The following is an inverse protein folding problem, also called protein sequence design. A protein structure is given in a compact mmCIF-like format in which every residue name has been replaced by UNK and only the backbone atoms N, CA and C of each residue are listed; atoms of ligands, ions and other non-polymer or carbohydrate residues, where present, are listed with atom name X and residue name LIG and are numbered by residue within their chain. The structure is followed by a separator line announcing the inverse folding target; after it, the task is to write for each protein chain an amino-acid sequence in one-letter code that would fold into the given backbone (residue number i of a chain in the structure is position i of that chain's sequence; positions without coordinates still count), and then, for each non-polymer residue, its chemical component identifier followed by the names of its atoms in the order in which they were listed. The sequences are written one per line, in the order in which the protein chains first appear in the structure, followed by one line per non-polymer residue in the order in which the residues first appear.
data_IF_302517310822
#
_entry.id   IF_302517310822
#
_cell.length_a   1.000
_cell.length_b   1.000
_cell.length_c   1.000
_cell.angle_alpha   90.00
_cell.angle_beta   90.00
_cell.angle_gamma   90.00
#
_symmetry.space_group_name_H-M   'P 1'
#
loop_
_entity.id
_entity.type
_entity.pdbx_description
1 polymer ?
#
# COMPACT_ATOMS: atom_id res chain seq x y z
N UNK A 1 18.60 -11.37 -3.89
CA UNK A 1 16.92 -10.90 -3.53
C UNK A 1 16.41 -12.25 -4.22
N UNK A 2 15.03 -12.31 -3.63
CA UNK A 2 14.17 -13.72 -3.59
C UNK A 2 14.06 -13.95 -5.13
N UNK A 3 13.63 -15.06 -5.72
CA UNK A 3 13.37 -15.70 -7.45
C UNK A 3 12.04 -14.75 -7.36
N UNK A 4 11.57 -14.41 -8.62
CA UNK A 4 10.01 -14.38 -8.76
C UNK A 4 9.13 -15.19 -8.53
N UNK A 5 9.71 -16.56 -9.10
CA UNK A 5 8.17 -17.16 -7.99
C UNK A 5 8.20 -17.09 -6.93
N UNK A 6 8.91 -16.82 -5.77
CA UNK A 6 8.90 -17.05 -4.36
C UNK A 6 8.17 -15.52 -3.88
N UNK A 7 8.38 -14.62 -4.61
CA UNK A 7 7.83 -13.32 -4.30
C UNK A 7 6.17 -13.69 -4.41
N UNK A 8 5.75 -14.02 -5.66
CA UNK A 8 5.13 -13.94 -6.54
C UNK A 8 3.52 -15.28 -5.16
N UNK A 9 4.55 -16.44 -4.87
CA UNK A 9 3.83 -17.37 -3.78
C UNK A 9 3.62 -16.20 -2.32
N UNK A 10 4.60 -15.37 -2.01
CA UNK A 10 5.26 -14.80 -0.96
C UNK A 10 3.22 -13.55 -1.49
N UNK A 11 3.16 -13.14 -2.53
CA UNK A 11 2.27 -11.93 -2.52
C UNK A 11 1.00 -12.97 -2.70
N UNK A 12 0.78 -13.93 -2.96
CA UNK A 12 -0.48 -14.62 -2.99
C UNK A 12 -1.30 -15.16 -1.77
N UNK A 13 0.19 -14.94 -0.97
CA UNK A 13 0.03 -15.66 0.77
C UNK A 13 -0.62 -13.96 1.60
N UNK A 14 -0.43 -13.17 0.94
CA UNK A 14 -0.45 -11.82 0.95
C UNK A 14 -1.62 -11.18 0.75
N UNK A 15 -2.54 -11.53 -0.43
CA UNK A 15 -3.48 -11.32 -0.81
C UNK A 15 -4.58 -11.91 0.09
N UNK A 16 -4.55 -13.27 0.26
CA UNK A 16 -5.51 -14.13 1.10
C UNK A 16 -5.58 -13.86 2.70
N UNK A 17 -4.49 -13.19 3.01
CA UNK A 17 -4.76 -12.75 4.36
C UNK A 17 -5.45 -11.01 4.79
N UNK A 18 -5.69 -11.34 6.11
CA UNK A 18 -6.27 -10.24 6.85
C UNK A 18 -4.98 -9.47 7.55
N UNK A 19 -4.78 -8.29 7.59
CA UNK A 19 -4.08 -7.02 7.49
C UNK A 19 -4.06 -5.77 8.86
N UNK A 20 -3.61 -5.72 9.86
CA UNK A 20 -3.80 -4.50 10.54
C UNK A 20 -3.45 -3.33 10.26
N UNK A 21 -4.36 -2.65 9.83
CA UNK A 21 -3.83 -1.24 9.23
C UNK A 21 -4.06 -0.10 10.85
N UNK A 22 -2.93 0.62 11.13
CA UNK A 22 -2.83 1.41 12.13
C UNK A 22 -4.19 2.45 11.72
N UNK A 23 -5.30 2.99 12.19
CA UNK A 23 -5.77 4.05 12.27
C UNK A 23 -5.58 5.39 13.37
N UNK A 24 -5.15 6.29 13.48
CA UNK A 24 -5.15 7.48 14.45
C UNK A 24 -6.58 8.60 14.46
N UNK A 25 -6.81 8.88 15.68
CA UNK A 25 -7.71 10.02 15.67
C UNK A 25 -7.11 11.19 15.14
N UNK A 26 -8.14 11.60 14.12
CA UNK A 26 -7.19 12.91 13.50
C UNK A 26 -8.41 14.21 14.52
N UNK A 27 -7.78 14.96 15.08
CA UNK A 27 -8.36 16.06 16.15
C UNK A 27 -9.17 17.05 14.47
N UNK A 28 -10.28 16.83 14.62
CA UNK A 28 -11.19 17.45 13.67
C UNK A 28 -11.28 18.81 14.21
N UNK A 29 -11.03 19.93 13.68
CA UNK A 29 -11.24 21.57 14.27
C UNK A 29 -12.40 21.82 14.28
N UNK A 30 -13.34 22.40 15.43
CA UNK A 30 -14.67 22.29 15.98
C UNK A 30 -14.61 23.66 15.37
N UNK A 31 -15.41 24.38 14.34
CA UNK A 31 -15.48 24.97 13.88
C UNK A 31 -16.80 25.88 14.28
N UNK A 32 -16.65 26.46 15.84
CA UNK A 32 -17.48 26.66 16.41
C UNK A 32 -18.80 27.96 15.58
N UNK A 33 -19.82 27.31 15.14
CA UNK A 33 -20.98 27.99 14.23
C UNK A 33 -22.22 27.17 14.65
N UNK A 34 -22.83 27.77 15.79
CA UNK A 34 -24.11 27.76 16.39
C UNK A 34 -24.67 26.66 16.73
N UNK A 35 -24.36 26.48 17.94
CA UNK A 35 -25.54 26.69 19.15
C UNK A 35 -26.32 24.51 19.13
N UNK A 36 -25.54 24.03 18.29
CA UNK A 36 -26.35 22.32 18.38
C UNK A 36 -25.27 21.75 18.92
N UNK A 37 -25.69 20.88 19.33
CA UNK A 37 -24.53 19.97 19.93
C UNK A 37 -24.14 18.92 19.35
N UNK A 38 -22.89 19.48 18.56
CA UNK A 38 -22.56 18.27 17.64
C UNK A 38 -22.22 16.97 18.10
N UNK A 39 -22.54 15.93 17.93
CA UNK A 39 -22.05 14.53 18.31
C UNK A 39 -20.71 14.43 17.62
N UNK A 40 -19.53 14.31 18.29
CA UNK A 40 -18.16 14.24 18.35
C UNK A 40 -17.66 12.93 17.58
N UNK A 41 -18.02 13.25 16.34
CA UNK A 41 -17.58 12.63 15.07
C UNK A 41 -16.32 12.72 14.94
N UNK A 42 -15.51 11.61 15.52
CA UNK A 42 -13.95 11.58 15.65
C UNK A 42 -13.51 10.90 14.32
N UNK A 43 -13.14 11.88 13.77
CA UNK A 43 -12.58 11.16 12.34
C UNK A 43 -11.45 10.92 12.53
N UNK A 44 -11.33 9.44 11.51
CA UNK A 44 -10.24 8.38 12.03
C UNK A 44 -9.44 8.30 10.81
N UNK A 45 -7.94 8.57 10.74
CA UNK A 45 -7.62 8.55 9.23
C UNK A 45 -6.61 7.68 9.63
N UNK A 46 -6.35 6.94 8.46
CA UNK A 46 -4.83 5.74 8.11
C UNK A 46 -3.71 6.63 8.45
N UNK A 47 -2.95 5.64 9.01
CA UNK A 47 -1.11 6.48 8.79
C UNK A 47 -0.70 5.98 7.99
N UNK A 48 -0.09 7.21 7.29
CA UNK A 48 0.95 7.14 6.00
C UNK A 48 2.62 7.77 6.21
N UNK A 49 3.35 6.95 5.94
CA UNK A 49 4.55 7.36 6.41
C UNK A 49 5.22 8.02 4.88
N UNK A 50 6.02 8.91 5.32
CA UNK A 50 6.69 9.82 4.05
C UNK A 50 8.46 9.52 4.50
N UNK A 51 9.15 9.00 3.47
CA UNK A 51 10.36 9.13 3.41
C UNK A 51 11.15 10.35 2.85
N UNK A 52 12.28 10.39 3.16
CA UNK A 52 13.01 12.00 2.88
C UNK A 52 12.97 12.60 1.63
N UNK A 53 12.97 11.35 0.56
CA UNK A 53 12.84 11.35 -0.92
C UNK A 53 11.17 12.26 -1.12
N UNK A 54 10.48 12.15 -0.75
CA UNK A 54 8.65 12.39 -0.74
C UNK A 54 8.15 10.82 -0.78
N UNK A 55 8.65 9.36 -0.86
CA UNK A 55 7.94 8.55 -1.22
C UNK A 55 6.93 8.10 -0.26
N UNK A 56 5.63 7.90 -0.21
CA UNK A 56 4.83 7.62 0.30
C UNK A 56 4.32 6.01 0.68
N UNK A 57 4.15 5.51 1.71
CA UNK A 57 3.99 4.34 2.07
C UNK A 57 2.18 4.25 2.87
N UNK A 58 1.48 2.99 3.18
CA UNK A 58 0.50 3.37 4.35
C UNK A 58 1.86 1.78 4.92
N UNK A 59 1.93 1.77 5.98
CA UNK A 59 2.24 0.87 6.83
C UNK A 59 1.22 -0.21 7.38
N UNK A 60 1.42 -1.50 6.84
CA UNK A 60 0.31 -2.71 7.37
C UNK A 60 1.04 -4.07 8.02
N UNK A 61 0.48 -4.58 9.09
CA UNK A 61 0.88 -5.47 10.42
C UNK A 61 0.17 -6.76 10.07
N UNK A 62 1.48 -7.89 10.27
CA UNK A 62 0.80 -9.21 10.29
C UNK A 62 0.51 -9.64 11.55
N UNK A 63 0.55 -8.96 12.97
CA UNK A 63 0.91 -9.27 14.03
C UNK A 63 0.35 -7.97 15.27
N UNK A 64 -0.52 -8.06 16.25
CA UNK A 64 -0.88 -6.88 16.76
C UNK A 64 0.63 -6.63 17.46
N UNK A 65 1.36 -7.64 17.87
CA UNK A 65 2.47 -7.23 18.65
C UNK A 65 3.67 -6.50 17.69
N UNK A 66 3.72 -6.53 16.31
CA UNK A 66 4.15 -6.08 15.32
C UNK A 66 3.86 -4.51 15.43
N UNK A 67 2.60 -4.50 15.60
CA UNK A 67 2.25 -2.99 15.34
C UNK A 67 2.40 -2.38 16.62
N UNK A 68 2.18 -2.98 18.05
CA UNK A 68 2.35 -2.07 19.46
C UNK A 68 3.87 -2.25 19.51
N UNK A 69 4.51 -2.72 18.54
CA UNK A 69 6.12 -2.46 19.17
C UNK A 69 6.36 -1.10 18.07
N UNK A 70 6.06 -1.25 16.87
CA UNK A 70 5.43 -0.02 16.13
C UNK A 70 5.33 1.13 16.67
N UNK A 71 4.24 1.56 16.82
CA UNK A 71 3.34 2.34 17.58
C UNK A 71 2.08 1.94 18.70
N UNK A 72 2.22 1.41 20.06
CA UNK A 72 1.69 0.88 20.77
C UNK A 72 0.03 1.69 21.18
N UNK A 73 -0.01 3.01 20.52
CA UNK A 73 -1.25 3.95 20.79
C UNK A 73 -1.58 4.12 19.97
N UNK A 74 -1.56 3.35 18.43
CA UNK A 74 -1.80 2.73 17.37
C UNK A 74 -3.38 1.42 17.59
N UNK A 75 -4.41 2.41 16.46
CA UNK A 75 -6.19 1.09 17.15
C UNK A 75 -5.73 0.57 15.81
N UNK A 76 -5.57 -0.83 15.70
CA UNK A 76 -5.73 -2.01 15.11
C UNK A 76 -6.96 -2.10 14.08
N UNK A 77 -7.01 -1.84 13.03
CA UNK A 77 -8.65 -2.50 11.79
C UNK A 77 -7.79 -3.45 10.92
N UNK A 78 -8.55 -4.67 11.20
CA UNK A 78 -8.20 -5.53 10.26
C UNK A 78 -8.95 -5.38 9.52
N UNK A 79 -7.60 -5.25 8.05
CA UNK A 79 -9.14 -5.38 6.50
C UNK A 79 -8.82 -6.32 5.40
N UNK A 80 -8.81 -6.94 4.82
CA UNK A 80 -8.53 -7.47 3.82
C UNK A 80 -7.31 -6.79 2.70
N UNK A 81 -5.90 -7.44 2.45
CA UNK A 81 -5.22 -6.71 1.60
C UNK A 81 -5.54 -5.97 0.65
N UNK A 82 -6.72 -6.53 -0.04
CA UNK A 82 -7.16 -5.57 -1.43
C UNK A 82 -7.44 -3.90 -0.55
N UNK A 83 -8.38 -3.78 0.63
CA UNK A 83 -8.82 -2.92 1.11
C UNK A 83 -7.73 -2.07 1.64
N UNK A 84 -6.74 -2.26 2.17
CA UNK A 84 -5.39 -1.83 2.86
C UNK A 84 -4.57 -1.61 1.63
N UNK A 85 -4.46 -2.31 0.41
CA UNK A 85 -4.13 -1.27 -1.13
C UNK A 85 -5.23 -0.35 -1.76
N UNK A 86 -5.93 -0.37 -1.55
CA UNK A 86 -6.94 0.32 -2.45
C UNK A 86 -6.66 1.74 -1.21
N UNK A 87 -7.02 1.73 0.23
CA UNK A 87 -6.62 2.88 1.14
C UNK A 87 -5.26 3.58 0.45
N UNK A 88 -4.18 2.84 0.85
CA UNK A 88 -2.96 3.23 0.18
C UNK A 88 -2.71 3.89 -1.03
N UNK A 89 -3.85 3.69 -1.74
CA UNK A 89 -3.62 4.42 -3.51
C UNK A 89 -4.59 5.23 -3.07
N UNK A 90 -5.70 5.53 -2.50
CA UNK A 90 -6.52 6.52 -2.40
C UNK A 90 -5.82 7.80 -1.28
N UNK A 91 -5.28 7.43 -0.43
CA UNK A 91 -4.05 8.49 0.31
C UNK A 91 -3.08 8.95 -0.27
N UNK A 92 -2.61 8.23 -2.02
CA UNK A 92 -1.77 8.79 -2.80
C UNK A 92 -0.42 8.16 -2.46
N UNK A 93 -0.09 6.98 -1.64
CA UNK A 93 0.82 6.39 -1.22
C UNK A 93 1.40 5.13 -2.69
N UNK A 94 2.81 5.17 -2.94
CA UNK A 94 3.25 4.31 -4.21
C UNK A 94 3.22 2.64 -3.23
N UNK A 95 3.58 2.33 -1.97
CA UNK A 95 3.93 1.18 -1.45
C UNK A 95 3.14 0.76 -0.15
N UNK A 96 2.93 -0.17 0.11
CA UNK A 96 2.65 -0.69 1.43
C UNK A 96 4.39 -1.34 1.61
N UNK A 97 4.07 -0.89 2.91
CA UNK A 97 5.15 -1.62 4.00
C UNK A 97 4.74 -2.45 5.08
N UNK A 98 4.94 -3.62 5.19
CA UNK A 98 4.29 -4.89 6.05
C UNK A 98 5.61 -4.57 7.30
N UNK A 99 4.70 -4.78 8.31
CA UNK A 99 5.69 -4.76 9.65
C UNK A 99 7.07 -3.81 10.06
N UNK A 100 6.73 -2.71 9.67
CA UNK A 100 7.68 -1.64 9.71
C UNK A 100 8.35 -1.67 11.33
N UNK A 101 9.56 -1.55 10.94
CA UNK A 101 10.67 -1.81 12.11
C UNK A 101 10.86 -2.94 12.73
N UNK A 102 10.53 -3.81 11.89
CA UNK A 102 11.12 -5.03 11.95
C UNK A 102 12.07 -5.75 11.48
N UNK A 103 12.95 -6.69 12.29
CA UNK A 103 13.53 -7.43 11.32
C UNK A 103 13.17 -8.20 9.84
N UNK A 104 12.29 -8.27 9.69
CA UNK A 104 11.09 -8.71 8.41
C UNK A 104 10.14 -7.88 7.72
N UNK A 105 10.46 -6.47 7.85
CA UNK A 105 10.22 -5.79 7.09
C UNK A 105 9.93 -5.79 5.73
N UNK A 106 8.79 -5.80 5.23
CA UNK A 106 8.88 -6.04 3.18
C UNK A 106 7.98 -4.92 2.79
N UNK A 107 8.80 -4.55 1.93
CA UNK A 107 7.96 -3.58 1.27
C UNK A 107 7.26 -4.36 -0.06
N UNK A 108 6.15 -3.64 -0.26
CA UNK A 108 5.62 -4.18 -1.36
C UNK A 108 4.94 -3.02 -2.40
N UNK A 109 5.71 -3.46 -3.53
CA UNK A 109 6.11 -2.12 -4.57
C UNK A 109 4.98 -1.95 -5.57
N UNK A 110 4.80 -1.15 -6.05
CA UNK A 110 3.80 -0.36 -6.66
C UNK A 110 3.05 -1.13 -7.50
N UNK A 111 4.00 -1.86 -8.54
CA UNK A 111 2.97 -2.65 -9.04
C UNK A 111 2.39 -4.22 -7.92
N UNK A 112 2.94 -4.35 -6.92
CA UNK A 112 2.38 -5.96 -6.44
C UNK A 112 1.17 -4.68 -5.66
N UNK A 113 1.17 -3.28 -4.87
CA UNK A 113 0.09 -2.81 -4.54
C UNK A 113 -0.95 -3.06 -5.60
N UNK A 114 -0.54 -2.28 -6.69
CA UNK A 114 -1.87 -1.90 -7.57
C UNK A 114 -2.61 -3.83 -8.07
N UNK A 115 -1.76 -4.75 -8.03
CA UNK A 115 -2.14 -5.76 -7.91
C UNK A 115 -3.41 -6.38 -7.29
N UNK A 116 -3.02 -6.03 -5.46
CA UNK A 116 -3.83 -6.56 -4.34
C UNK A 116 -5.04 -5.91 -4.77
N UNK A 117 -4.65 -4.52 -4.82
CA UNK A 117 -6.10 -3.42 -5.17
C UNK A 117 -7.10 -3.71 -6.22
N UNK A 118 -6.75 -4.57 -7.19
CA UNK A 118 -7.62 -4.89 -8.50
C UNK A 118 -7.62 -6.08 -8.27
N UNK A 119 -7.70 -7.00 -7.08
CA UNK A 119 -7.80 -8.39 -6.78
C UNK A 119 -7.31 -9.42 -7.70
N UNK A 120 -6.07 -8.46 -8.52
CA UNK A 120 -5.47 -9.27 -9.69
C UNK A 120 -4.39 -10.50 -8.84
N UNK A 121 -3.89 -11.35 -9.42
CA UNK A 121 -2.61 -11.78 -9.64
C UNK A 121 -1.19 -10.97 -10.17
N UNK A 122 -0.62 -11.07 -9.16
CA UNK A 122 0.78 -10.33 -9.61
C UNK A 122 2.00 -10.64 -10.36
N UNK A 123 2.31 -10.24 -11.20
CA UNK A 123 3.42 -11.13 -12.08
C UNK A 123 4.83 -10.35 -11.85
N UNK A 124 6.18 -10.62 -12.10
CA UNK A 124 6.74 -9.51 -12.21
C UNK A 124 6.94 -8.80 -13.74
N UNK A 125 7.48 -7.72 -13.41
CA UNK A 125 7.29 -7.10 -14.70
C UNK A 125 7.86 -7.34 -16.16
N UNK A 126 8.88 -7.92 -16.05
CA UNK A 126 9.29 -8.40 -17.14
C UNK A 126 8.39 -9.87 -17.56
N UNK A 127 7.58 -10.47 -16.82
CA UNK A 127 6.72 -10.91 -17.53
C UNK A 127 5.02 -10.88 -17.74
N UNK A 128 5.32 -9.20 -16.98
CA UNK A 128 3.86 -9.07 -16.98
C UNK A 128 3.42 -8.44 -18.05
N UNK A 129 2.20 -9.48 -19.22
CA UNK A 129 1.77 -8.70 -20.12
C UNK A 129 1.40 -7.58 -20.57
N UNK A 130 0.76 -6.76 -19.24
CA UNK A 130 0.53 -4.93 -19.51
C UNK A 130 1.59 -4.13 -19.76
N UNK A 131 2.13 -4.32 -18.68
CA UNK A 131 3.62 -4.33 -18.73
C UNK A 131 4.35 -4.06 -20.16
N UNK A 132 4.02 -5.34 -20.90
CA UNK A 132 5.20 -5.44 -22.14
C UNK A 132 4.60 -4.44 -23.25
N UNK A 133 2.88 -4.69 -23.22
CA UNK A 133 1.92 -3.60 -24.05
C UNK A 133 2.22 -2.03 -23.59
N UNK A 134 2.43 -2.16 -22.53
CA UNK A 134 2.25 -0.42 -22.02
C UNK A 134 3.88 0.05 -22.62
N UNK A 135 4.77 -0.81 -22.67
CA UNK A 135 6.11 -0.39 -23.03
C UNK A 135 6.42 -0.37 -24.87
N UNK A 136 5.86 -1.66 -24.88
CA UNK A 136 5.86 -1.33 -26.86
C UNK A 136 4.98 0.28 -27.13
N UNK A 137 3.63 0.28 -26.93
CA UNK A 137 2.98 1.84 -27.29
C UNK A 137 3.87 2.87 -26.97
N UNK A 138 4.62 2.94 -25.87
CA UNK A 138 5.52 3.97 -25.73
C UNK A 138 6.85 4.03 -26.38
N UNK A 139 7.32 2.94 -27.26
CA UNK A 139 8.58 3.09 -28.29
C UNK A 139 7.73 2.99 -29.58
N UNK A 140 6.74 3.25 -29.96
CA UNK A 140 5.97 3.22 -30.67
C UNK A 140 6.09 4.80 -31.32
N UNK A 141 5.83 5.58 -30.28
CA UNK A 141 5.65 7.34 -30.59
C UNK A 141 6.88 7.38 -30.82
N UNK A 142 8.21 6.99 -31.08
CA UNK A 142 9.59 7.00 -30.77
C UNK A 142 10.39 6.86 -31.80
N UNK A 143 10.71 6.87 -32.94
CA UNK A 143 10.95 6.87 -34.04
C UNK A 143 12.68 6.49 -34.26
N UNK A 144 13.31 6.89 -33.32
CA UNK A 144 14.73 6.10 -32.76
C UNK A 144 14.82 5.11 -32.20
N UNK A 145 14.38 4.48 -31.51
CA UNK A 145 13.83 3.38 -30.60
C UNK A 145 13.78 1.75 -31.95
N UNK A 146 14.68 1.27 -32.45
CA UNK A 146 14.87 0.29 -32.78
C UNK A 146 14.63 -1.05 -32.56
N UNK A 147 14.92 -1.31 -31.03
CA UNK A 147 14.35 -2.25 -30.46
C UNK A 147 14.03 -2.30 -28.85
N UNK A 148 13.42 -2.91 -28.34
CA UNK A 148 13.45 -3.24 -26.78
C UNK A 148 12.99 -4.48 -26.54
N UNK A 149 13.69 -5.14 -25.42
CA UNK A 149 13.26 -6.50 -24.38
C UNK A 149 12.75 -6.19 -23.37
N UNK A 150 11.78 -7.07 -22.56
CA UNK A 150 11.73 -6.81 -21.26
C UNK A 150 12.00 -7.49 -20.23
#
# INVERSE_FOLDING_TARGET
GPSPETERVALGRVAAARWLVPVVAVASEVTESAGVRSDTRSDMATVTLTAPDGSRALPMFSSLAALADWDPSARPVAVPAASAAQAAISEGCDVLVVDVASAHAVVLRSSMLWALAQQREWLPSHLDPHVARAVARACDDEPAVTRHRL
#
